data_IF_893311245153
#
_entry.id   IF_893311245153
#
_cell.length_a   1.000
_cell.length_b   1.000
_cell.length_c   1.000
_cell.angle_alpha   90.00
_cell.angle_beta   90.00
_cell.angle_gamma   90.00
#
_symmetry.space_group_name_H-M   'P 1'
#
loop_
_entity.id
_entity.type
_entity.pdbx_description
1 polymer ?
#
# COMPACT_ATOMS: atom_id res chain seq x y z
N UNK A 1 41.88 -13.15 -16.80
CA UNK A 1 41.16 -11.49 -16.80
C UNK A 1 39.85 -11.53 -17.41
N UNK A 2 39.67 -11.61 -18.13
CA UNK A 2 38.46 -11.13 -19.22
C UNK A 2 37.38 -11.85 -18.77
N UNK A 3 37.60 -12.98 -18.61
CA UNK A 3 36.25 -14.40 -18.24
C UNK A 3 35.98 -14.13 -16.84
N UNK A 4 36.83 -13.82 -15.78
CA UNK A 4 36.66 -13.36 -14.80
C UNK A 4 35.69 -12.33 -14.67
N UNK A 5 36.12 -11.41 -15.20
CA UNK A 5 35.50 -9.85 -15.33
C UNK A 5 33.80 -10.00 -15.56
N UNK A 6 33.83 -11.42 -17.13
CA UNK A 6 32.46 -11.75 -17.40
C UNK A 6 31.45 -12.12 -16.56
N UNK A 7 32.44 -12.98 -15.47
CA UNK A 7 31.55 -14.00 -14.47
C UNK A 7 30.84 -12.73 -13.44
N UNK A 8 31.43 -12.12 -13.32
CA UNK A 8 31.30 -11.07 -11.67
C UNK A 8 29.82 -10.23 -12.51
N UNK A 9 30.22 -9.72 -13.54
CA UNK A 9 29.25 -8.71 -14.52
C UNK A 9 27.68 -9.49 -14.69
N UNK A 10 28.01 -10.46 -14.99
CA UNK A 10 27.00 -11.77 -15.13
C UNK A 10 26.24 -12.17 -13.62
N UNK A 11 27.15 -12.15 -12.77
CA UNK A 11 26.60 -12.42 -11.57
C UNK A 11 25.88 -11.66 -10.57
N UNK A 12 26.35 -10.14 -10.63
CA UNK A 12 25.24 -9.25 -10.10
C UNK A 12 24.70 -8.45 -10.90
N UNK A 13 24.20 -8.95 -12.35
CA UNK A 13 22.99 -8.86 -12.94
C UNK A 13 21.89 -9.22 -12.63
N UNK A 14 22.16 -11.03 -11.98
CA UNK A 14 21.26 -11.98 -11.59
C UNK A 14 20.71 -11.43 -10.61
N UNK A 15 21.66 -10.99 -9.66
CA UNK A 15 21.50 -10.70 -8.26
C UNK A 15 20.26 -9.35 -8.32
N UNK A 16 20.24 -8.31 -8.95
CA UNK A 16 19.69 -7.25 -9.12
C UNK A 16 18.33 -7.33 -9.98
N UNK A 17 17.98 -8.62 -11.03
CA UNK A 17 16.85 -8.93 -11.34
C UNK A 17 15.59 -9.78 -10.38
N UNK A 18 16.28 -10.52 -9.39
CA UNK A 18 15.46 -11.17 -8.54
C UNK A 18 14.72 -9.96 -7.26
N UNK A 19 14.97 -8.55 -6.94
CA UNK A 19 14.49 -8.05 -6.19
C UNK A 19 12.71 -7.89 -6.68
N UNK A 20 12.46 -7.35 -7.36
CA UNK A 20 10.93 -7.14 -8.31
C UNK A 20 10.53 -8.37 -8.26
N UNK A 21 11.09 -9.87 -7.98
CA UNK A 21 9.91 -10.96 -8.05
C UNK A 21 9.96 -11.19 -6.75
N UNK A 22 10.14 -11.15 -5.50
CA UNK A 22 10.03 -10.90 -4.55
C UNK A 22 9.13 -9.93 -3.95
N UNK A 23 8.65 -8.92 -4.54
CA UNK A 23 7.69 -7.74 -3.86
C UNK A 23 6.38 -8.29 -4.73
N UNK A 24 6.52 -8.52 -5.89
CA UNK A 24 5.33 -9.26 -6.46
C UNK A 24 4.84 -10.34 -5.19
N UNK A 25 5.96 -11.28 -4.71
CA UNK A 25 5.41 -12.67 -4.36
C UNK A 25 4.72 -12.23 -3.07
N UNK A 26 5.21 -11.23 -2.28
CA UNK A 26 4.23 -10.81 -1.57
C UNK A 26 3.50 -10.13 -1.08
N UNK A 27 2.61 -9.19 -2.04
CA UNK A 27 1.61 -8.49 -2.54
C UNK A 27 0.73 -9.78 -2.88
N UNK A 28 0.90 -10.51 -3.63
CA UNK A 28 0.05 -11.39 -4.34
C UNK A 28 -0.23 -12.62 -3.42
N UNK A 29 0.98 -12.83 -2.23
CA UNK A 29 0.45 -14.19 -1.32
C UNK A 29 -0.59 -13.08 0.06
N UNK A 30 -0.92 -11.86 0.14
CA UNK A 30 -1.17 -11.84 0.87
C UNK A 30 -2.86 -10.83 1.03
N UNK A 31 -3.15 -9.91 -0.62
CA UNK A 31 -3.78 -9.78 -1.57
C UNK A 31 -4.70 -10.32 -1.79
N UNK A 32 -5.75 -9.83 -2.50
CA UNK A 32 -6.59 -10.64 -3.35
C UNK A 32 -6.86 -9.41 -4.72
N UNK A 33 -6.25 -9.46 -5.69
CA UNK A 33 -6.25 -8.79 -7.07
C UNK A 33 -8.08 -8.62 -7.40
N UNK A 34 -9.25 -9.80 -7.13
CA UNK A 34 -10.11 -9.68 -7.48
C UNK A 34 -10.90 -9.13 -6.31
N UNK A 35 -10.34 -9.16 -5.28
CA UNK A 35 -11.31 -7.95 -4.38
C UNK A 35 -11.24 -6.79 -4.12
N UNK A 36 -11.29 -5.49 -4.81
CA UNK A 36 -11.56 -4.35 -4.52
C UNK A 36 -12.07 -3.66 -3.55
N UNK A 37 -11.99 -2.82 -3.11
CA UNK A 37 -12.14 -2.13 -1.90
C UNK A 37 -12.31 -0.62 -2.05
N UNK A 38 -13.73 -0.13 -1.64
CA UNK A 38 -14.23 1.20 -1.51
C UNK A 38 -14.86 1.47 -0.34
N UNK A 39 -14.23 1.71 0.29
CA UNK A 39 -14.46 1.72 1.65
C UNK A 39 -13.92 3.90 2.32
N UNK A 40 -15.13 4.22 3.10
CA UNK A 40 -15.24 5.56 3.16
C UNK A 40 -14.97 5.33 4.90
N UNK A 41 -14.11 5.97 5.83
CA UNK A 41 -13.93 6.06 7.44
C UNK A 41 -13.49 7.53 7.53
N UNK A 42 -13.60 7.34 8.90
CA UNK A 42 -12.57 8.45 9.68
C UNK A 42 -11.23 7.48 10.23
N UNK A 43 -10.34 8.80 10.01
CA UNK A 43 -8.76 8.24 10.45
C UNK A 43 -8.76 8.25 11.86
N UNK A 44 -8.55 6.97 12.61
CA UNK A 44 -8.73 6.72 14.12
C UNK A 44 -6.58 6.72 14.28
N UNK A 45 -6.14 6.37 13.47
CA UNK A 45 -4.41 6.54 13.62
C UNK A 45 -3.74 6.31 12.87
N UNK A 46 -2.66 6.94 12.07
CA UNK A 46 -1.53 6.90 11.05
C UNK A 46 -0.14 6.30 11.70
N UNK A 47 0.33 5.50 11.17
CA UNK A 47 1.62 4.38 11.62
C UNK A 47 2.70 4.92 10.75
N UNK A 48 3.38 5.50 10.64
CA UNK A 48 4.61 5.67 9.61
C UNK A 48 5.78 5.08 10.23
N UNK A 49 5.91 3.81 9.89
CA UNK A 49 6.88 2.51 9.99
C UNK A 49 7.18 2.07 8.71
N UNK A 50 8.50 1.47 8.59
CA UNK A 50 8.84 0.80 7.22
C UNK A 50 8.64 -0.43 7.86
N UNK A 51 8.93 -1.70 6.77
CA UNK A 51 9.00 -0.94 5.12
C UNK A 51 7.45 -0.37 5.11
N UNK A 52 5.90 -0.45 5.26
CA UNK A 52 4.82 -0.06 5.54
C UNK A 52 4.53 0.85 6.24
N UNK A 53 3.64 1.43 5.89
CA UNK A 53 2.82 2.61 6.48
C UNK A 53 1.66 2.15 6.83
N UNK A 54 0.74 2.22 8.03
CA UNK A 54 -0.56 1.79 8.02
C UNK A 54 -1.38 2.93 8.76
N UNK A 55 -2.28 2.77 8.03
CA UNK A 55 -3.72 3.75 8.19
C UNK A 55 -4.50 3.00 9.10
N UNK A 56 -5.45 3.02 10.16
CA UNK A 56 -6.51 2.92 10.54
C UNK A 56 -7.35 3.42 10.31
N UNK A 57 -9.27 3.25 9.84
CA UNK A 57 -9.65 3.72 9.55
C UNK A 57 -11.23 3.13 10.19
N UNK A 58 -12.24 4.10 11.02
CA UNK A 58 -13.27 3.23 11.26
C UNK A 58 -14.47 3.36 10.20
N UNK A 59 -14.58 2.80 10.01
CA UNK A 59 -16.26 2.06 8.87
C UNK A 59 -17.22 1.86 9.32
N UNK A 60 -18.24 2.82 9.12
CA UNK A 60 -19.33 2.03 9.29
C UNK A 60 -20.25 1.52 8.73
N UNK A 61 -20.75 0.11 9.37
CA UNK A 61 -21.42 -1.05 8.55
C UNK A 61 -22.77 -0.01 8.61
N UNK A 62 -23.39 -1.23 7.84
CA UNK A 62 -25.25 -0.77 7.35
C UNK A 62 -26.15 -0.97 8.98
N UNK A 63 -25.56 -1.95 9.62
CA UNK A 63 -25.95 -1.97 11.17
C UNK A 63 -25.80 -0.40 12.16
N UNK A 64 -24.80 0.37 11.51
CA UNK A 64 -24.43 1.74 11.80
C UNK A 64 -23.34 1.30 13.37
N UNK A 65 -22.53 0.40 13.19
CA UNK A 65 -21.64 -0.01 14.36
C UNK A 65 -20.69 0.24 13.42
N UNK A 66 -19.10 0.75 13.62
CA UNK A 66 -17.91 1.02 13.31
C UNK A 66 -17.06 -0.07 12.91
N UNK A 67 -16.63 -0.12 11.92
CA UNK A 67 -15.53 -1.55 12.18
C UNK A 67 -14.08 -1.15 11.72
N UNK A 68 -13.17 -1.08 12.25
CA UNK A 68 -11.69 -1.09 12.15
C UNK A 68 -10.83 -1.31 11.11
N UNK A 69 -10.54 -0.89 9.74
CA UNK A 69 -9.91 -1.33 8.84
C UNK A 69 -8.56 -0.81 9.10
N UNK A 70 -7.45 -1.94 8.80
CA UNK A 70 -6.34 -1.68 8.78
C UNK A 70 -5.90 -1.50 6.80
N UNK A 71 -5.27 -0.47 6.51
CA UNK A 71 -4.94 0.10 5.03
C UNK A 71 -3.28 0.19 5.11
N UNK A 72 -3.02 -0.86 4.36
CA UNK A 72 -1.11 -0.76 4.22
C UNK A 72 -1.19 0.37 2.85
N UNK A 73 0.01 1.20 3.33
CA UNK A 73 0.64 2.36 2.09
C UNK A 73 2.45 1.78 2.05
N UNK A 74 2.62 2.51 1.32
CA UNK A 74 4.19 2.75 1.11
C UNK A 74 4.81 3.28 2.47
N UNK A 75 6.39 3.07 2.67
CA UNK A 75 7.09 3.47 3.51
C UNK A 75 6.76 4.88 3.38
N UNK A 76 7.28 5.40 5.02
CA UNK A 76 7.63 6.60 5.13
C UNK A 76 8.24 7.58 3.91
N UNK A 77 9.33 7.38 3.17
CA UNK A 77 9.69 8.24 2.25
C UNK A 77 9.15 8.47 1.59
N UNK A 78 8.87 7.40 0.78
CA UNK A 78 7.75 7.27 -0.39
C UNK A 78 6.50 7.96 -0.47
N UNK A 79 6.12 8.10 0.77
CA UNK A 79 4.80 8.64 0.77
C UNK A 79 4.90 10.07 0.77
N UNK A 80 6.23 11.03 1.44
CA UNK A 80 6.70 12.37 1.87
C UNK A 80 7.44 12.76 0.50
N UNK A 81 7.32 11.70 -0.57
CA UNK A 81 7.92 11.91 -1.93
C UNK A 81 6.35 12.29 -3.01
N UNK A 82 5.55 11.75 -2.46
CA UNK A 82 4.08 11.28 -2.98
C UNK A 82 3.15 13.06 -2.68
N UNK A 83 3.80 13.62 -1.11
CA UNK A 83 2.98 14.79 -0.89
C UNK A 83 2.28 14.73 0.29
N UNK A 84 2.60 13.26 0.90
CA UNK A 84 2.64 13.26 2.26
C UNK A 84 2.68 14.27 3.56
N UNK A 85 2.29 14.43 4.51
CA UNK A 85 3.08 14.73 5.35
C UNK A 85 2.41 14.28 6.92
N UNK A 86 3.58 14.48 7.98
CA UNK A 86 2.97 13.83 9.24
C UNK A 86 1.56 14.16 9.37
N UNK A 87 1.36 15.74 9.42
CA UNK A 87 0.01 15.90 9.19
C UNK A 87 -1.16 16.25 8.73
N UNK A 88 -0.73 15.04 7.45
CA UNK A 88 -2.11 14.57 6.51
C UNK A 88 -3.08 13.75 6.66
N UNK A 89 -2.91 13.26 7.86
CA UNK A 89 -4.02 12.16 8.19
C UNK A 89 -4.46 12.37 9.89
N UNK A 90 -4.38 13.45 10.38
CA UNK A 90 -5.33 13.40 12.14
C UNK A 90 -6.39 13.04 12.04
N UNK A 91 -6.08 12.04 13.57
CA UNK A 91 -7.54 11.62 13.80
C UNK A 91 -8.71 12.32 13.65
N UNK A 92 -10.01 11.55 13.03
CA UNK A 92 -11.36 12.19 12.55
C UNK A 92 -11.32 12.62 11.38
N UNK A 93 -10.02 12.54 10.52
CA UNK A 93 -10.21 12.96 9.20
C UNK A 93 -11.18 11.85 8.11
N UNK A 94 -11.94 12.28 7.54
CA UNK A 94 -12.57 11.45 6.57
C UNK A 94 -12.09 11.24 5.50
N UNK A 95 -11.80 9.87 4.97
CA UNK A 95 -11.50 9.56 3.97
C UNK A 95 -12.11 8.62 3.08
N UNK A 96 -12.21 8.51 1.93
CA UNK A 96 -12.29 7.29 1.10
C UNK A 96 -11.46 6.49 0.60
N UNK A 97 -11.09 5.26 0.71
CA UNK A 97 -9.98 4.54 0.73
C UNK A 97 -10.17 3.37 -0.67
N UNK A 98 -9.53 3.54 -1.56
CA UNK A 98 -9.78 2.60 -2.30
C UNK A 98 -8.44 1.40 -2.89
N UNK A 99 -8.00 0.13 -3.10
CA UNK A 99 -7.37 -0.58 -2.50
C UNK A 99 -8.10 -2.20 -3.18
N UNK A 100 -7.62 -3.07 -2.29
CA UNK A 100 -7.61 -4.46 -2.21
C UNK A 100 -7.62 -5.08 -1.13
N UNK A 101 -8.72 -5.90 -1.02
CA UNK A 101 -9.09 -6.52 0.25
C UNK A 101 -7.51 -7.86 0.51
N UNK A 102 -7.53 -8.18 2.04
CA UNK A 102 -6.59 -9.59 2.10
C UNK A 102 -7.22 -11.00 1.52
N UNK A 103 -6.47 -11.79 1.78
CA UNK A 103 -7.20 -12.90 1.06
C UNK A 103 -7.99 -13.77 2.14
N UNK A 104 -7.59 -13.39 3.16
CA UNK A 104 -8.34 -14.14 4.30
C UNK A 104 -9.67 -13.65 4.44
N UNK A 105 -10.34 -12.46 4.13
CA UNK A 105 -11.40 -12.14 4.29
C UNK A 105 -11.82 -11.16 5.36
N UNK A 106 -10.18 -10.74 6.12
CA UNK A 106 -10.23 -9.67 7.01
C UNK A 106 -10.57 -8.16 6.54
N UNK A 107 -10.57 -7.49 7.53
CA UNK A 107 -10.72 -5.79 7.68
C UNK A 107 -9.04 -5.13 7.73
N UNK A 108 -8.39 -5.82 6.58
CA UNK A 108 -7.12 -5.81 6.23
C UNK A 108 -7.10 -5.21 4.42
N UNK A 109 -6.10 -4.27 4.02
CA UNK A 109 -6.35 -3.92 2.98
C UNK A 109 -4.90 -3.04 2.25
N UNK A 110 -4.29 -3.65 1.22
CA UNK A 110 -3.18 -2.64 0.82
C UNK A 110 -4.31 -1.64 0.11
N UNK A 111 -3.85 -0.30 0.53
CA UNK A 111 -4.65 1.17 -0.26
C UNK A 111 -3.64 1.56 -1.39
N UNK A 112 -4.58 1.86 -2.43
CA UNK A 112 -3.89 2.79 -3.78
C UNK A 112 -4.06 3.83 -3.61
N UNK A 113 -5.48 4.37 -3.47
CA UNK A 113 -5.71 5.79 -3.41
C UNK A 113 -6.70 6.33 -2.14
N UNK A 114 -6.31 7.12 -1.36
CA UNK A 114 -7.21 8.21 -0.55
C UNK A 114 -7.71 8.92 -0.88
N UNK A 115 -9.31 9.72 -0.95
CA UNK A 115 -9.61 10.78 -1.56
C UNK A 115 -10.20 11.14 -0.15
N UNK A 116 -10.22 12.24 -0.12
CA UNK A 116 -10.38 13.88 0.98
C UNK A 116 -11.74 14.35 1.29
N UNK A 117 -12.54 14.81 1.74
CA UNK A 117 -13.87 15.44 1.34
C UNK A 117 -13.56 16.58 0.57
N UNK A 118 -12.47 17.12 0.43
CA UNK A 118 -12.56 18.22 -0.36
C UNK A 118 -11.99 17.26 -1.74
N UNK A 119 -12.17 16.68 -1.82
CA UNK A 119 -12.14 15.70 -3.04
C UNK A 119 -10.14 15.69 -3.73
N UNK A 120 -9.56 16.35 -2.76
CA UNK A 120 -8.19 16.11 -3.13
C UNK A 120 -7.50 14.42 -3.21
N UNK A 121 -6.79 14.31 -3.77
CA UNK A 121 -6.91 12.76 -4.30
C UNK A 121 -4.83 12.73 -3.84
N UNK A 122 -4.67 11.10 -3.12
CA UNK A 122 -3.71 11.36 -2.73
C UNK A 122 -2.91 9.45 -3.03
N UNK A 123 -1.78 9.51 -4.16
CA UNK A 123 -1.69 8.22 -4.01
C UNK A 123 -1.09 7.31 -2.99
N UNK A 124 -1.15 6.02 -2.70
CA UNK A 124 -0.43 5.68 -1.44
C UNK A 124 0.65 5.12 -1.46
N UNK A 125 1.09 4.92 -2.92
CA UNK A 125 2.60 4.30 -3.29
C UNK A 125 2.91 3.31 -2.65
N UNK A 126 2.24 2.05 -2.90
CA UNK A 126 2.80 1.11 -3.72
C UNK A 126 2.27 0.92 -4.99
N UNK A 127 3.81 0.71 -6.00
CA UNK A 127 3.78 0.94 -7.13
C UNK A 127 2.92 0.39 -7.86
N UNK A 128 2.41 0.57 -9.46
CA UNK A 128 1.61 -0.82 -9.95
C UNK A 128 2.02 -2.00 -10.33
N UNK A 129 3.49 -1.70 -9.79
CA UNK A 129 4.70 -2.85 -10.12
C UNK A 129 4.42 -3.65 -8.82
N UNK A 130 4.02 -3.22 -7.77
CA UNK A 130 3.65 -4.00 -6.64
C UNK A 130 1.91 -4.57 -6.35
N UNK A 131 1.37 -3.63 -6.22
CA UNK A 131 -0.29 -4.19 -6.47
C UNK A 131 -0.82 -4.52 -7.79
N UNK A 132 -0.27 -5.10 -8.70
CA UNK A 132 -0.54 -6.23 -9.62
C UNK A 132 -0.23 -5.79 -10.99
N UNK A 133 -0.72 -6.57 -12.47
CA UNK A 133 -0.85 -6.19 -13.80
C UNK A 133 -1.00 -4.99 -13.49
N UNK A 134 0.00 -4.48 -14.43
CA UNK A 134 -0.23 -3.26 -15.27
C UNK A 134 -0.01 -3.74 -16.61
N UNK A 135 -1.70 -3.72 -16.87
CA UNK A 135 -2.68 -3.86 -18.48
C UNK A 135 -2.46 -5.11 -18.61
#
# INVERSE_FOLDING_TARGET
MRTRLLAVVAGVGLLLATTSAWAHHAFAAEFDQNKPIKVRGAVVKWELTNPHSWIHIDVKGDDGKAVTWMIEGASPNNLYRLGFTKESLPPGTEILVEGYQAKDGSTRAVGRNITFSDGKKLFLGLSEAETGPGK
#
